data_IF_855731882716
#
_entry.id   IF_855731882716
#
_cell.length_a   1.000
_cell.length_b   1.000
_cell.length_c   1.000
_cell.angle_alpha   90.00
_cell.angle_beta   90.00
_cell.angle_gamma   90.00
#
_symmetry.space_group_name_H-M   'P 1'
#
loop_
_entity.id
_entity.type
_entity.pdbx_description
1 polymer ?
#
# COMPACT_ATOMS: atom_id res chain seq x y z
N UNK A 1 23.35 6.27 -1.96
CA UNK A 1 22.42 6.01 -2.41
C UNK A 1 20.75 6.52 -2.18
N UNK A 2 20.28 6.98 -3.05
CA UNK A 2 19.04 7.85 -2.70
C UNK A 2 18.00 6.69 -1.20
N UNK A 3 18.01 7.90 -0.71
CA UNK A 3 17.03 7.32 0.79
C UNK A 3 15.74 6.60 0.34
N UNK A 4 15.07 7.40 -1.18
CA UNK A 4 13.84 6.52 -1.62
C UNK A 4 14.28 4.88 -2.27
N UNK A 5 15.65 4.96 -3.30
CA UNK A 5 15.73 3.67 -3.26
C UNK A 5 15.98 2.76 -2.13
N UNK A 6 16.77 2.90 -1.40
CA UNK A 6 17.09 2.44 -0.14
C UNK A 6 15.42 1.64 0.58
N UNK A 7 14.77 2.75 0.88
CA UNK A 7 13.26 1.97 1.91
C UNK A 7 12.51 1.45 0.41
N UNK A 8 12.59 1.82 -0.55
CA UNK A 8 12.11 0.60 -1.41
C UNK A 8 12.25 -0.59 -1.73
N UNK A 9 13.63 -0.63 -1.68
CA UNK A 9 14.33 -1.94 -1.90
C UNK A 9 14.08 -2.91 -0.51
N UNK A 10 14.21 -2.11 0.75
CA UNK A 10 13.67 -2.98 1.74
C UNK A 10 12.02 -3.66 1.66
N UNK A 11 11.12 -2.49 1.51
CA UNK A 11 9.82 -3.10 1.15
C UNK A 11 9.72 -3.92 -0.02
N UNK A 12 10.36 -3.91 -0.87
CA UNK A 12 10.06 -5.05 -1.61
C UNK A 12 10.25 -6.43 -1.55
N UNK A 13 11.66 -6.56 -0.24
CA UNK A 13 12.01 -7.76 0.10
C UNK A 13 11.21 -8.15 1.00
N UNK A 14 10.12 -7.50 1.32
CA UNK A 14 9.07 -8.11 2.18
C UNK A 14 7.93 -8.65 1.03
N UNK A 15 8.10 -9.83 1.32
CA UNK A 15 6.74 -10.56 1.07
C UNK A 15 5.53 -10.10 1.46
N UNK A 16 4.28 -9.53 0.87
CA UNK A 16 3.23 -8.87 1.03
C UNK A 16 2.00 -9.22 0.40
N UNK A 17 1.90 -10.42 -0.75
CA UNK A 17 1.28 -11.22 -0.93
C UNK A 17 -0.48 -11.16 -0.45
N UNK A 18 -1.02 -10.31 -0.88
CA UNK A 18 -2.72 -10.18 -0.43
C UNK A 18 -2.98 -11.79 -0.71
N UNK A 19 -3.38 -12.22 0.81
CA UNK A 19 -3.89 -13.72 1.22
C UNK A 19 -5.55 -13.85 0.32
N UNK A 20 -6.01 -12.72 0.68
CA UNK A 20 -7.79 -13.05 -0.41
C UNK A 20 -7.41 -13.90 -1.79
N UNK A 21 -6.46 -12.61 -2.43
CA UNK A 21 -6.64 -12.69 -4.00
C UNK A 21 -5.26 -13.67 -4.31
N UNK A 22 -4.37 -14.23 -3.78
CA UNK A 22 -3.92 -15.46 -3.54
C UNK A 22 -3.63 -16.43 -2.41
N UNK A 23 -4.28 -17.41 -2.18
CA UNK A 23 -4.33 -18.53 -1.43
C UNK A 23 -3.37 -18.94 -1.08
N UNK A 24 -2.83 -18.66 0.28
CA UNK A 24 -1.49 -19.14 1.14
C UNK A 24 -0.33 -17.72 0.68
N UNK A 25 -1.17 -16.89 0.51
CA UNK A 25 -0.26 -15.57 0.16
C UNK A 25 -0.19 -15.34 1.61
N UNK A 26 1.38 -14.55 1.50
CA UNK A 26 1.64 -13.89 3.38
C UNK A 26 1.30 -13.03 3.85
N UNK A 27 0.55 -11.99 3.25
CA UNK A 27 -0.39 -11.03 4.05
C UNK A 27 0.40 -9.96 4.49
N UNK A 28 -0.12 -8.92 4.84
CA UNK A 28 0.35 -7.60 4.99
C UNK A 28 1.40 -7.42 6.61
N UNK A 29 0.99 -8.09 7.86
CA UNK A 29 1.46 -8.35 8.83
C UNK A 29 2.75 -7.91 9.07
N UNK A 30 3.90 -8.32 7.72
CA UNK A 30 5.43 -7.92 8.29
C UNK A 30 5.73 -6.37 7.72
N UNK A 31 5.07 -6.50 6.52
CA UNK A 31 4.91 -4.91 6.34
C UNK A 31 4.63 -3.81 7.14
N UNK A 32 3.47 -4.53 7.66
CA UNK A 32 3.08 -3.30 8.62
C UNK A 32 3.85 -3.09 9.30
N UNK A 33 4.55 -3.83 10.14
CA UNK A 33 5.30 -3.93 10.96
C UNK A 33 6.80 -3.21 10.59
N UNK A 34 7.18 -2.93 9.68
CA UNK A 34 8.06 -2.63 8.81
C UNK A 34 8.12 -1.11 8.76
N UNK A 35 6.88 -0.65 8.10
CA UNK A 35 6.37 0.85 7.88
C UNK A 35 6.25 1.56 9.42
N UNK A 36 5.68 0.83 10.58
CA UNK A 36 5.04 0.96 11.55
C UNK A 36 6.76 1.79 12.25
N UNK A 37 7.48 0.71 12.15
CA UNK A 37 8.89 1.07 13.03
C UNK A 37 9.46 2.12 11.70
N UNK A 38 9.79 2.74 11.03
CA UNK A 38 10.16 3.39 10.24
C UNK A 38 9.46 4.63 10.25
N UNK A 39 8.07 4.95 10.04
CA UNK A 39 7.70 6.33 10.65
C UNK A 39 7.93 6.42 11.62
N UNK A 40 8.11 5.69 12.77
CA UNK A 40 8.09 5.88 14.39
C UNK A 40 9.58 6.60 14.24
N UNK A 41 10.32 5.92 13.59
CA UNK A 41 11.88 6.08 13.54
C UNK A 41 12.07 7.93 13.04
N UNK A 42 11.11 7.87 12.45
CA UNK A 42 10.78 9.59 11.44
C UNK A 42 10.64 10.41 12.29
N UNK A 43 9.99 9.89 13.33
CA UNK A 43 9.63 11.04 14.34
C UNK A 43 7.98 11.17 14.41
N UNK A 44 7.11 10.08 13.59
CA UNK A 44 5.56 10.22 13.80
C UNK A 44 5.11 9.79 14.25
N UNK A 45 3.67 10.39 14.93
CA UNK A 45 2.93 9.57 15.71
C UNK A 45 2.01 8.24 15.13
N UNK A 46 2.58 7.25 15.39
CA UNK A 46 2.25 5.71 14.82
C UNK A 46 0.86 5.31 15.55
N UNK A 47 -0.24 5.26 14.52
CA UNK A 47 -1.08 3.90 14.99
C UNK A 47 -1.48 2.67 13.87
N UNK A 48 -1.86 1.80 14.71
CA UNK A 48 -2.50 0.80 13.90
C UNK A 48 -3.85 0.00 13.66
N UNK A 49 -4.44 0.38 13.26
CA UNK A 49 -6.04 0.04 12.96
C UNK A 49 -6.14 -1.71 12.09
N UNK A 50 -6.57 -2.47 12.86
CA UNK A 50 -7.10 -3.78 12.49
C UNK A 50 -8.09 -3.46 11.55
N UNK A 51 -7.62 -4.08 10.07
CA UNK A 51 -8.69 -3.89 9.11
C UNK A 51 -9.57 -5.42 9.14
N UNK A 52 -8.76 -6.52 9.31
CA UNK A 52 -9.36 -7.92 9.60
C UNK A 52 -8.14 -8.48 10.30
N UNK A 53 -8.49 -9.71 10.99
CA UNK A 53 -7.39 -10.57 11.65
C UNK A 53 -6.01 -10.41 11.35
N UNK A 54 -4.96 -9.76 11.68
CA UNK A 54 -4.01 -10.05 11.37
C UNK A 54 -3.20 -9.14 10.20
N UNK A 55 -3.91 -8.21 10.04
CA UNK A 55 -4.29 -7.31 8.66
C UNK A 55 -4.36 -6.15 9.42
N UNK A 56 -3.16 -5.26 10.29
CA UNK A 56 -3.29 -3.86 10.22
C UNK A 56 -2.64 -3.08 9.31
N UNK A 57 -3.79 -2.10 9.07
CA UNK A 57 -3.32 -0.96 8.63
C UNK A 57 -2.36 0.31 9.44
N UNK A 58 -1.51 0.52 8.89
CA UNK A 58 -0.59 1.38 9.67
C UNK A 58 -0.50 3.44 9.41
N UNK A 59 -1.19 4.02 10.02
CA UNK A 59 -1.06 5.55 10.37
C UNK A 59 -0.16 6.05 10.58
N UNK A 60 0.48 7.04 10.07
CA UNK A 60 1.54 7.62 10.74
C UNK A 60 1.15 8.97 10.14
N UNK A 61 1.32 10.16 11.52
CA UNK A 61 1.13 11.30 11.24
C UNK A 61 2.14 11.98 11.86
N UNK A 62 2.45 13.32 11.07
CA UNK A 62 3.11 14.31 10.95
C UNK A 62 2.45 15.59 11.66
N UNK A 63 2.53 15.77 12.86
CA UNK A 63 1.81 17.00 13.42
C UNK A 63 2.21 18.39 12.95
N UNK A 64 1.35 18.88 12.80
CA UNK A 64 1.41 20.14 12.29
C UNK A 64 1.87 21.09 13.75
N UNK A 65 1.82 22.54 13.03
CA UNK A 65 2.20 23.63 14.44
C UNK A 65 1.47 24.40 14.42
N UNK A 66 0.16 23.87 13.69
CA UNK A 66 -1.55 24.30 14.21
C UNK A 66 -2.04 25.21 13.12
N UNK A 67 -3.09 25.36 12.75
CA UNK A 67 -4.06 26.24 11.52
C UNK A 67 -3.53 26.03 10.52
N UNK A 68 -2.99 24.47 10.01
CA UNK A 68 -3.22 24.72 8.60
C UNK A 68 -3.96 23.40 8.06
N UNK A 69 -4.31 23.33 6.98
CA UNK A 69 -5.01 22.13 6.32
C UNK A 69 -4.45 20.91 6.43
N UNK A 70 -4.88 19.84 6.46
CA UNK A 70 -4.77 18.21 6.61
C UNK A 70 -4.66 17.77 5.50
N UNK A 71 -3.38 17.34 4.67
CA UNK A 71 -3.28 16.28 4.01
C UNK A 71 -2.76 15.07 3.83
N UNK A 72 -3.84 14.10 3.64
CA UNK A 72 -3.81 12.34 3.60
C UNK A 72 -3.31 12.18 2.13
N UNK A 73 -1.71 10.80 2.61
CA UNK A 73 -0.97 10.53 1.53
C UNK A 73 -1.52 8.92 2.26
N UNK A 74 -2.33 8.60 0.91
CA UNK A 74 -2.86 6.87 1.07
C UNK A 74 -1.67 6.29 0.26
N UNK A 75 -1.75 5.16 0.46
CA UNK A 75 -1.10 3.96 -0.22
C UNK A 75 -0.81 2.80 0.14
N UNK A 76 -1.05 1.21 -0.66
CA UNK A 76 -1.78 -0.03 -0.27
C UNK A 76 -0.20 -0.73 0.06
N UNK A 77 -0.16 -1.53 0.99
CA UNK A 77 1.09 -2.91 1.45
C UNK A 77 1.14 -4.14 0.68
N UNK A 78 -0.01 -4.41 0.40
CA UNK A 78 -0.61 -5.69 -0.08
C UNK A 78 -0.26 -5.49 -1.84
N UNK A 79 0.45 -6.82 -2.66
CA UNK A 79 0.78 -7.08 -4.13
C UNK A 79 0.05 -8.23 -4.15
N UNK A 80 -0.54 -8.13 -5.69
CA UNK A 80 -0.68 -9.40 -6.18
C UNK A 80 0.28 -10.30 -6.05
N UNK A 81 0.02 -12.03 -6.07
CA UNK A 81 1.26 -12.85 -6.43
C UNK A 81 2.89 -12.53 -7.27
N UNK A 82 3.60 -13.76 -7.19
CA UNK A 82 4.48 -13.13 -7.90
C UNK A 82 4.56 -14.13 -9.39
N UNK A 83 3.80 -14.61 -9.54
CA UNK A 83 3.10 -15.16 -10.63
C UNK A 83 4.65 -15.48 -11.07
N UNK A 84 5.03 -15.71 -12.52
CA UNK A 84 6.02 -15.65 -13.48
C UNK A 84 7.30 -15.16 -12.86
N UNK A 85 7.38 -14.01 -12.31
CA UNK A 85 8.46 -13.18 -11.91
C UNK A 85 9.51 -13.94 -11.18
N UNK A 86 10.86 -14.35 -11.29
CA UNK A 86 11.67 -15.08 -10.98
C UNK A 86 12.51 -13.79 -10.06
N UNK A 87 12.21 -14.30 -8.63
CA UNK A 87 12.98 -13.67 -7.18
C UNK A 87 12.24 -12.31 -6.97
N UNK A 88 10.89 -12.64 -7.16
CA UNK A 88 9.60 -11.65 -6.78
C UNK A 88 10.14 -10.68 -5.66
N UNK A 89 10.64 -11.11 -4.87
CA UNK A 89 11.18 -10.39 -3.11
C UNK A 89 12.86 -10.21 -2.96
N UNK A 90 13.26 -10.04 -4.67
CA UNK A 90 14.91 -9.77 -4.61
C UNK A 90 14.93 -8.46 -5.06
N UNK A 91 14.81 -7.25 -4.40
CA UNK A 91 15.09 -6.14 -5.63
C UNK A 91 16.39 -6.23 -6.06
N UNK A 92 16.08 -5.52 -7.67
CA UNK A 92 17.40 -5.68 -8.25
C UNK A 92 17.46 -4.48 -8.90
N UNK A 93 18.57 -3.81 -8.78
CA UNK A 93 18.44 -2.13 -9.56
C UNK A 93 19.49 -2.74 -10.88
N UNK A 94 18.73 -2.27 -11.95
CA UNK A 94 19.74 -2.58 -13.37
C UNK A 94 19.04 -1.34 -14.17
N UNK A 95 20.07 -0.69 -14.94
CA UNK A 95 19.71 0.22 -15.73
C UNK A 95 18.90 1.45 -15.28
N UNK A 96 19.19 2.14 -14.44
CA UNK A 96 18.51 2.94 -13.54
C UNK A 96 17.05 2.48 -12.98
N UNK A 97 16.31 1.69 -13.09
CA UNK A 97 14.91 0.84 -12.60
C UNK A 97 15.27 -0.19 -11.60
N UNK A 98 14.24 -0.11 -10.40
CA UNK A 98 14.53 -1.07 -9.53
C UNK A 98 13.22 -1.98 -9.73
N UNK A 99 13.58 -3.36 -9.88
CA UNK A 99 13.10 -4.53 -10.05
C UNK A 99 12.86 -5.10 -9.20
N UNK A 100 11.07 -5.77 -8.89
CA UNK A 100 10.70 -6.62 -7.45
C UNK A 100 9.58 -6.49 -7.55
N UNK A 101 8.52 -7.37 -7.21
CA UNK A 101 7.04 -7.63 -6.93
C UNK A 101 6.67 -6.32 -6.05
N UNK A 102 5.91 -5.26 -6.55
CA UNK A 102 4.85 -4.01 -6.03
C UNK A 102 5.87 -3.17 -5.88
N UNK A 103 7.24 -3.42 -6.69
CA UNK A 103 8.29 -2.06 -7.02
C UNK A 103 7.52 -0.73 -7.11
N UNK A 104 6.53 -0.79 -8.70
CA UNK A 104 5.53 -0.03 -9.12
C UNK A 104 4.63 0.18 -9.17
N UNK A 105 3.86 -1.31 -8.18
CA UNK A 105 2.26 -1.69 -7.83
C UNK A 105 2.33 -1.61 -6.23
N UNK A 106 2.29 -0.65 -4.79
CA UNK A 106 2.46 0.52 -5.23
C UNK A 106 3.60 0.88 -4.40
N UNK A 107 3.92 -0.09 -3.92
CA UNK A 107 5.56 0.49 -2.80
C UNK A 107 6.00 1.74 -2.97
N UNK A 108 6.43 1.82 -4.41
CA UNK A 108 7.47 2.92 -4.61
C UNK A 108 6.48 4.33 -4.46
N UNK A 109 5.44 4.53 -4.61
CA UNK A 109 4.11 5.57 -4.19
C UNK A 109 4.02 5.54 -3.03
N UNK A 110 3.91 4.58 -1.79
CA UNK A 110 3.95 4.00 -0.78
C UNK A 110 5.31 5.03 -0.07
N UNK A 111 6.39 4.46 -0.20
CA UNK A 111 7.35 5.10 0.12
C UNK A 111 7.69 6.61 0.24
N UNK A 112 7.70 6.73 -1.61
CA UNK A 112 7.09 8.57 -1.65
C UNK A 112 6.47 8.88 -0.24
N UNK A 113 5.55 8.51 -0.41
CA UNK A 113 4.39 9.36 0.66
C UNK A 113 5.20 8.90 2.18
N UNK A 114 5.63 8.39 2.27
CA UNK A 114 6.50 8.24 4.09
C UNK A 114 7.76 9.39 3.83
N UNK A 115 8.59 9.27 3.14
CA UNK A 115 9.24 10.10 2.86
C UNK A 115 9.04 11.33 3.13
N UNK A 116 8.03 11.84 2.05
CA UNK A 116 7.48 13.46 1.68
C UNK A 116 6.86 13.50 3.61
N UNK A 117 6.37 12.36 4.48
CA UNK A 117 5.84 13.16 5.64
C UNK A 117 6.85 13.42 6.78
N UNK A 118 7.93 12.34 6.66
CA UNK A 118 9.02 12.34 7.73
C UNK A 118 9.16 13.82 6.96
N UNK A 119 9.61 14.48 5.98
CA UNK A 119 10.31 15.52 5.73
C UNK A 119 9.25 16.69 5.97
N UNK A 120 7.70 16.77 5.71
CA UNK A 120 7.01 17.45 6.23
C UNK A 120 7.34 17.59 7.86
N UNK A 121 7.24 16.50 8.73
CA UNK A 121 7.89 16.38 9.84
C UNK A 121 9.25 17.66 10.17
N UNK A 122 9.99 17.59 9.51
CA UNK A 122 11.05 17.76 9.92
C UNK A 122 11.13 19.82 9.85
N UNK A 123 10.48 19.71 8.60
CA UNK A 123 10.35 21.35 7.98
C UNK A 123 8.76 22.17 9.13
N UNK A 124 8.46 21.60 9.97
CA UNK A 124 7.02 21.99 11.09
C UNK A 124 6.24 22.63 10.18
N UNK A 125 5.47 21.88 9.29
CA UNK A 125 4.41 22.63 8.69
C UNK A 125 2.97 23.08 9.53
N UNK A 126 2.45 23.96 9.43
CA UNK A 126 1.32 23.98 9.72
C UNK A 126 0.32 22.99 9.59
N UNK A 127 -0.20 22.49 8.85
CA UNK A 127 -1.16 21.68 8.75
C UNK A 127 -0.53 20.34 9.49
N UNK A 128 -1.45 18.96 9.05
CA UNK A 128 -0.58 17.35 9.82
C UNK A 128 -0.87 17.02 8.44
N UNK A 129 0.59 16.47 7.93
CA UNK A 129 0.56 15.24 6.70
C UNK A 129 0.34 13.70 7.53
N UNK A 130 -0.59 13.02 6.84
CA UNK A 130 -1.03 11.77 7.68
C UNK A 130 -0.66 10.86 6.46
N UNK A 131 0.35 9.60 6.88
CA UNK A 131 0.44 8.58 5.99
C UNK A 131 -0.72 7.38 5.91
N UNK A 132 -1.43 6.85 5.24
CA UNK A 132 -2.04 5.72 5.29
C UNK A 132 -1.38 4.74 4.33
N UNK A 133 -0.75 3.42 5.26
CA UNK A 133 -0.43 2.55 4.70
C UNK A 133 -1.11 1.67 5.09
N UNK A 134 -2.39 1.28 4.10
CA UNK A 134 -3.19 0.34 3.92
C UNK A 134 -3.09 -1.14 3.33
N UNK A 135 -4.13 -2.39 3.89
CA UNK A 135 -4.11 -3.40 3.41
C UNK A 135 -5.16 -3.85 2.32
N UNK A 136 -4.97 -4.98 1.86
CA UNK A 136 -5.80 -5.07 0.59
C UNK A 136 -6.66 -4.60 0.07
N UNK A 137 -5.60 -3.60 -1.27
CA UNK A 137 -6.26 -2.73 -1.90
C UNK A 137 -6.39 -3.87 -3.11
N UNK A 138 -5.51 -4.92 -3.34
CA UNK A 138 -5.89 -5.58 -4.51
C UNK A 138 -7.02 -6.31 -4.76
N UNK A 139 -7.90 -6.40 -3.61
CA UNK A 139 -8.94 -7.46 -3.72
C UNK A 139 -10.36 -6.60 -3.07
N UNK A 140 -10.42 -6.28 -2.09
CA UNK A 140 -11.65 -5.43 -1.62
C UNK A 140 -11.66 -4.24 -0.73
N UNK A 141 -10.28 -3.44 -0.82
CA UNK A 141 -9.94 -2.36 -0.07
C UNK A 141 -10.34 -2.24 1.20
N UNK A 142 -10.56 -3.40 2.14
CA UNK A 142 -10.88 -2.97 3.26
C UNK A 142 -9.97 -2.39 4.10
N UNK A 143 -9.11 -1.78 3.72
CA UNK A 143 -7.48 -1.01 4.84
C UNK A 143 -8.15 0.36 4.61
N UNK A 144 -8.52 0.51 3.25
CA UNK A 144 -8.95 2.17 2.95
C UNK A 144 -10.77 2.09 3.91
N UNK A 145 -11.24 1.55 3.78
CA UNK A 145 -12.56 1.51 4.85
C UNK A 145 -12.33 1.61 5.61
N UNK A 146 -11.67 0.91 6.44
CA UNK A 146 -11.72 0.94 7.64
C UNK A 146 -11.12 1.88 8.39
N UNK A 147 -9.98 2.85 7.47
CA UNK A 147 -9.41 4.42 7.72
C UNK A 147 -9.94 5.38 7.64
N UNK A 148 -10.37 5.73 6.13
CA UNK A 148 -10.78 6.58 5.98
C UNK A 148 -12.16 7.40 6.57
N UNK A 149 -12.81 6.65 7.66
CA UNK A 149 -13.76 7.51 8.25
C UNK A 149 -12.99 7.87 9.91
N UNK A 150 -11.55 7.72 10.28
CA UNK A 150 -11.45 7.80 11.72
C UNK A 150 -10.37 9.17 11.64
N UNK A 151 -9.59 9.66 10.37
CA UNK A 151 -8.59 10.84 9.89
C UNK A 151 -9.04 11.61 8.64
N UNK A 152 -10.26 12.34 9.22
CA UNK A 152 -10.65 13.10 7.99
C UNK A 152 -9.57 14.31 7.68
N UNK A 153 -9.48 14.57 6.12
CA UNK A 153 -8.36 15.66 6.06
C UNK A 153 -8.95 16.31 4.74
N UNK A 154 -8.51 17.49 4.49
CA UNK A 154 -9.04 18.42 3.44
C UNK A 154 -8.78 18.23 2.07
N UNK A 155 -8.12 17.63 2.02
CA UNK A 155 -7.00 16.90 0.79
C UNK A 155 -6.82 15.30 1.17
N UNK A 156 -6.59 14.68 0.06
CA UNK A 156 -5.86 13.07 -0.07
C UNK A 156 -5.07 13.14 -1.27
N UNK A 157 -4.24 12.26 -1.73
CA UNK A 157 -3.78 11.87 -2.56
C UNK A 157 -3.22 10.31 -2.43
N UNK A 158 -3.98 9.67 -3.33
CA UNK A 158 -3.81 7.80 -3.49
C UNK A 158 -2.51 8.12 -4.51
N UNK A 159 -1.13 7.40 -3.57
CA UNK A 159 -0.06 7.67 -4.82
C UNK A 159 0.27 6.43 -6.05
N UNK A 160 -0.89 6.10 -6.94
CA UNK A 160 -0.80 5.26 -7.31
C UNK A 160 -0.16 5.09 -8.73
N UNK A 161 0.50 4.26 -9.74
CA UNK A 161 1.15 4.42 -10.36
C UNK A 161 0.24 5.47 -12.02
N UNK A 162 0.66 7.08 -11.72
CA UNK A 162 -0.22 7.56 -12.94
C UNK A 162 0.62 8.25 -14.00
N UNK A 163 1.76 8.07 -14.37
CA UNK A 163 2.86 8.61 -15.04
C UNK A 163 2.88 10.22 -14.35
N UNK A 164 2.97 10.31 -13.31
CA UNK A 164 2.75 11.67 -12.54
C UNK A 164 2.01 12.55 -13.26
N UNK A 165 0.82 12.01 -13.84
CA UNK A 165 -0.82 12.86 -14.00
C UNK A 165 -1.58 12.61 -12.74
N UNK A 166 -2.42 13.70 -12.53
CA UNK A 166 -3.41 13.92 -12.08
C UNK A 166 -4.73 12.94 -12.36
N UNK A 167 -4.93 12.33 -11.55
CA UNK A 167 -6.67 11.70 -12.05
C UNK A 167 -7.50 11.41 -11.07
N UNK A 168 -8.86 12.34 -11.49
CA UNK A 168 -9.37 12.33 -10.73
C UNK A 168 -10.37 11.55 -10.59
N UNK A 169 -10.65 10.06 -11.52
CA UNK A 169 -11.68 8.97 -11.12
C UNK A 169 -11.30 7.78 -12.02
N UNK A 170 -11.79 6.68 -11.66
CA UNK A 170 -11.00 5.33 -11.95
C UNK A 170 -12.38 4.40 -12.18
N UNK A 171 -12.28 3.56 -12.92
CA UNK A 171 -12.85 2.85 -13.19
C UNK A 171 -13.25 1.66 -11.94
N UNK A 172 -14.87 1.17 -11.28
CA UNK A 172 -14.71 0.29 -10.76
C UNK A 172 -14.77 -1.05 -11.23
N UNK A 173 -14.56 -2.45 -10.45
CA UNK A 173 -14.73 -3.54 -10.65
C UNK A 173 -15.45 -4.37 -9.95
N UNK A 174 -16.24 -5.38 -10.53
CA UNK A 174 -16.69 -6.17 -9.66
C UNK A 174 -16.35 -8.13 -10.07
N UNK A 175 -15.94 -8.87 -9.17
CA UNK A 175 -15.49 -9.92 -8.39
C UNK A 175 -16.57 -10.57 -8.97
N UNK A 176 -16.98 -11.82 -9.66
CA UNK A 176 -17.74 -12.70 -9.96
C UNK A 176 -17.89 -14.04 -10.04
N UNK A 177 -17.70 -15.27 -9.30
CA UNK A 177 -17.59 -16.41 -8.92
C UNK A 177 -19.14 -17.13 -9.63
N UNK A 178 -18.66 -17.91 -10.54
CA UNK A 178 -19.97 -19.01 -11.44
C UNK A 178 -19.37 -20.15 -10.55
N UNK A 179 -20.40 -21.00 -10.39
CA UNK A 179 -20.37 -22.28 -9.78
C UNK A 179 -21.47 -23.06 -10.69
N UNK A 180 -21.17 -24.37 -11.20
CA UNK A 180 -21.88 -24.89 -12.35
C UNK A 180 -22.18 -26.04 -11.82
N UNK A 181 -23.18 -26.17 -10.73
CA UNK A 181 -23.25 -27.86 -10.26
C UNK A 181 -24.17 -29.07 -10.93
N UNK A 182 -22.98 -30.03 -11.58
CA UNK A 182 -23.74 -30.80 -12.15
C UNK A 182 -22.67 -32.19 -12.23
N UNK A 183 -22.84 -32.69 -13.47
CA UNK A 183 -22.12 -33.85 -13.90
C UNK A 183 -21.45 -33.30 -14.79
N UNK A 184 -19.48 -33.31 -14.43
CA UNK A 184 -18.92 -33.90 -15.44
C UNK A 184 -19.14 -34.44 -16.53
N UNK A 185 -19.17 -33.68 -17.89
CA UNK A 185 -19.53 -34.46 -19.46
C UNK A 185 -18.85 -33.57 -20.41
N UNK A 186 -18.40 -34.73 -21.51
CA UNK A 186 -17.24 -33.74 -22.77
C UNK A 186 -18.77 -33.18 -23.30
N UNK A 187 -18.58 -32.14 -24.06
CA UNK A 187 -19.65 -31.48 -24.64
C UNK A 187 -20.15 -32.24 -25.96
N UNK A 188 -19.58 -32.85 -26.31
CA UNK A 188 -20.51 -33.82 -27.51
C UNK A 188 -21.55 -34.89 -26.94
N UNK A 189 -20.52 -35.27 -26.08
CA UNK A 189 -21.96 -36.19 -25.16
C UNK A 189 -22.93 -35.84 -23.87
N UNK A 190 -23.39 -35.19 -24.01
CA UNK A 190 -24.38 -34.35 -22.85
C UNK A 190 -25.23 -35.29 -22.37
#
# INVERSE_FOLDING_TARGET
MDELISLLSEMVAIDSTNPDLVPGGAGEAEMARYVARWLDQAGLEVQLVEAAPNRPNVVGIARGTGGGRTLLLNGHMDTVGAGQMPQAHEPVIREGRLYGRGAYDMKGGLAACMLAAAQAKKEGLRGDVIVQAVVDEEYASLGTQAVAPLFPAEGAIVAEFTELRMIVAHKGFVWLEIETIGKAAHGSRP
#
